data_IF_971080673306
#
_entry.id   IF_971080673306
#
_cell.length_a   1.000
_cell.length_b   1.000
_cell.length_c   1.000
_cell.angle_alpha   90.00
_cell.angle_beta   90.00
_cell.angle_gamma   90.00
#
_symmetry.space_group_name_H-M   'P 1'
#
loop_
_entity.id
_entity.type
_entity.pdbx_description
1 polymer ?
#
# COMPACT_ATOMS: atom_id res chain seq x y z
N UNK A 1 -3.15 17.84 2.68
CA UNK A 1 -3.01 16.94 2.52
C UNK A 1 -2.43 16.27 3.87
N UNK A 2 -2.54 14.98 3.62
CA UNK A 2 -2.14 14.28 4.63
C UNK A 2 -0.31 13.94 5.33
N UNK A 3 -0.36 14.36 6.86
CA UNK A 3 0.59 14.10 7.11
C UNK A 3 1.66 12.96 6.99
N UNK A 4 0.66 11.76 7.33
CA UNK A 4 0.75 10.53 7.51
C UNK A 4 1.26 9.94 6.10
N UNK A 5 0.31 10.06 5.34
CA UNK A 5 0.77 9.39 3.79
C UNK A 5 1.92 10.71 2.92
N UNK A 6 2.75 11.32 3.66
CA UNK A 6 3.81 12.41 2.98
C UNK A 6 4.78 11.23 3.40
N UNK A 7 4.90 10.44 4.38
CA UNK A 7 5.92 9.58 4.81
C UNK A 7 6.11 8.75 4.07
N UNK A 8 5.38 8.20 3.85
CA UNK A 8 5.46 6.64 2.25
C UNK A 8 5.87 7.50 1.32
N UNK A 9 5.21 8.76 0.73
CA UNK A 9 5.99 8.94 -0.19
C UNK A 9 7.54 9.61 -0.51
N UNK A 10 7.70 10.06 0.66
CA UNK A 10 9.36 10.63 0.89
C UNK A 10 9.91 9.08 0.99
N UNK A 11 9.38 7.63 1.64
CA UNK A 11 10.08 6.63 1.27
C UNK A 11 10.14 6.06 0.09
N UNK A 12 9.45 6.49 -0.65
CA UNK A 12 9.34 5.64 -1.91
C UNK A 12 10.89 6.28 -3.34
N UNK A 13 10.46 7.93 -2.36
CA UNK A 13 11.27 8.66 -3.27
C UNK A 13 12.83 8.17 -3.03
N UNK A 14 12.96 8.00 -1.52
CA UNK A 14 14.43 7.25 -1.08
C UNK A 14 15.00 5.99 -1.50
N UNK A 15 13.69 5.36 -1.49
CA UNK A 15 13.89 4.09 -2.21
C UNK A 15 14.01 4.30 -3.71
N UNK A 16 13.20 5.07 -4.54
CA UNK A 16 13.95 4.96 -6.08
C UNK A 16 15.16 5.91 -6.31
N UNK A 17 15.52 6.99 -5.56
CA UNK A 17 16.73 7.87 -5.23
C UNK A 17 17.79 6.76 -5.21
N UNK A 18 17.85 5.67 -4.54
CA UNK A 18 18.74 4.57 -3.71
C UNK A 18 19.27 3.39 -4.69
N UNK A 19 17.33 3.32 -6.02
CA UNK A 19 17.45 2.43 -7.44
C UNK A 19 18.30 2.62 -8.38
N UNK A 20 19.34 3.86 -9.15
CA UNK A 20 19.71 4.53 -9.64
C UNK A 20 18.47 4.29 -11.11
N UNK A 21 16.90 4.21 -10.81
CA UNK A 21 16.41 4.42 -11.67
C UNK A 21 15.49 6.06 -12.26
N UNK A 22 15.73 6.24 -13.69
CA UNK A 22 14.81 7.67 -13.80
C UNK A 22 13.66 7.33 -13.34
N UNK A 23 13.15 7.79 -12.59
CA UNK A 23 11.69 8.25 -11.85
C UNK A 23 11.28 9.85 -11.84
N UNK A 24 9.95 9.75 -12.18
CA UNK A 24 9.51 11.07 -11.58
C UNK A 24 8.19 11.00 -10.99
N UNK A 25 7.06 11.94 -11.05
CA UNK A 25 5.78 11.89 -10.35
C UNK A 25 4.76 13.12 -11.49
N UNK A 26 3.72 12.65 -11.43
CA UNK A 26 2.87 14.08 -12.26
C UNK A 26 2.72 15.20 -11.52
N UNK A 27 3.67 14.83 -10.40
CA UNK A 27 3.48 16.53 -9.82
C UNK A 27 1.91 17.51 -9.22
N UNK A 28 1.62 18.21 -9.96
CA UNK A 28 0.25 18.93 -9.99
C UNK A 28 -0.62 18.48 -10.87
N UNK A 29 -0.12 17.31 -11.65
CA UNK A 29 -0.92 16.89 -12.29
C UNK A 29 -1.55 15.21 -12.12
N UNK A 30 -1.27 15.05 -10.93
CA UNK A 30 -1.89 13.77 -10.04
C UNK A 30 -3.20 14.31 -9.54
N UNK A 31 -3.78 13.00 -9.62
CA UNK A 31 -5.53 13.17 -9.69
C UNK A 31 -5.10 11.61 -9.02
N UNK A 32 -6.83 11.61 -8.15
CA UNK A 32 -7.13 10.89 -7.62
C UNK A 32 -7.23 8.91 -8.93
N UNK A 33 -7.15 8.00 -8.40
CA UNK A 33 -7.27 6.98 -9.43
C UNK A 33 -8.78 6.67 -9.33
N UNK A 34 -9.71 7.28 -8.20
CA UNK A 34 -11.55 7.30 -8.44
C UNK A 34 -11.65 6.05 -7.80
N UNK A 35 -11.01 5.38 -7.29
CA UNK A 35 -11.58 4.12 -6.13
C UNK A 35 -12.75 4.40 -5.47
N UNK A 36 -12.75 5.77 -4.90
CA UNK A 36 -13.24 5.86 -3.66
C UNK A 36 -15.13 6.42 -4.13
N UNK A 37 -15.08 7.26 -4.92
CA UNK A 37 -15.79 7.50 -5.56
C UNK A 37 -16.90 6.07 -6.80
N UNK A 38 -16.09 5.36 -7.38
CA UNK A 38 -16.26 4.10 -7.71
C UNK A 38 -16.99 2.93 -6.36
N UNK A 39 -16.42 2.72 -5.51
CA UNK A 39 -17.00 2.35 -4.14
C UNK A 39 -18.19 2.63 -3.78
N UNK A 40 -18.49 3.94 -3.71
CA UNK A 40 -19.83 4.62 -3.21
C UNK A 40 -20.92 4.68 -4.52
N UNK A 41 -20.10 4.40 -5.19
CA UNK A 41 -21.61 4.20 -6.65
C UNK A 41 -21.96 5.31 -7.42
N UNK A 42 -20.60 5.81 -7.64
CA UNK A 42 -20.69 7.73 -7.65
C UNK A 42 -19.84 7.44 -9.15
N UNK A 43 -20.62 6.56 -9.89
CA UNK A 43 -20.05 5.52 -11.78
C UNK A 43 -19.34 6.97 -12.56
N UNK A 44 -20.45 7.59 -12.94
CA UNK A 44 -19.82 9.04 -13.74
C UNK A 44 -18.50 9.80 -13.15
N UNK A 45 -18.72 10.32 -11.42
CA UNK A 45 -17.44 11.04 -10.95
C UNK A 45 -16.33 9.66 -11.50
N UNK A 46 -16.03 8.57 -10.95
CA UNK A 46 -15.30 7.90 -11.43
C UNK A 46 -14.58 7.72 -12.78
N UNK A 47 -15.63 7.61 -14.09
CA UNK A 47 -15.64 7.76 -15.15
C UNK A 47 -14.93 9.47 -15.91
N UNK A 48 -15.56 10.22 -15.33
CA UNK A 48 -14.60 11.85 -15.31
C UNK A 48 -12.88 11.95 -14.98
N UNK A 49 -13.18 11.21 -13.55
CA UNK A 49 -11.55 11.28 -13.44
C UNK A 49 -10.76 10.57 -14.02
N UNK A 50 -11.52 8.93 -14.29
CA UNK A 50 -10.54 8.26 -15.21
C UNK A 50 -10.11 9.01 -16.27
N UNK A 51 -10.99 9.17 -17.05
CA UNK A 51 -10.70 9.94 -18.46
C UNK A 51 -8.93 11.33 -17.95
N UNK A 52 -9.63 11.76 -17.13
CA UNK A 52 -8.55 13.11 -16.66
C UNK A 52 -7.24 12.10 -16.57
N UNK A 53 -7.10 11.27 -15.85
CA UNK A 53 -5.80 10.82 -15.55
C UNK A 53 -5.38 9.51 -16.88
N UNK A 54 -6.48 9.30 -18.03
CA UNK A 54 -5.94 8.75 -18.84
C UNK A 54 -5.58 9.67 -20.40
N UNK A 55 -5.52 10.87 -20.22
CA UNK A 55 -4.99 12.17 -20.63
C UNK A 55 -3.59 12.18 -19.88
N UNK A 56 -3.65 12.80 -18.94
CA UNK A 56 -2.56 12.71 -18.29
C UNK A 56 -1.47 11.89 -19.08
N UNK A 57 -1.83 10.71 -18.06
CA UNK A 57 -1.05 9.52 -18.24
C UNK A 57 -0.36 8.96 -19.84
N UNK A 58 -1.46 9.66 -20.96
CA UNK A 58 -0.37 9.44 -22.58
C UNK A 58 0.15 10.51 -22.70
N UNK A 59 -0.01 11.59 -22.08
CA UNK A 59 0.88 12.90 -22.55
C UNK A 59 2.38 12.40 -22.01
N UNK A 60 2.15 11.82 -21.67
CA UNK A 60 3.83 11.26 -20.73
C UNK A 60 4.37 9.68 -21.18
N UNK A 61 5.94 9.85 -21.48
CA UNK A 61 6.59 8.32 -21.68
C UNK A 61 7.15 7.86 -20.35
N UNK A 62 6.88 7.01 -20.17
CA UNK A 62 7.35 5.85 -19.46
C UNK A 62 6.79 4.35 -19.59
N UNK A 63 7.69 3.37 -18.67
CA UNK A 63 7.74 2.64 -18.70
C UNK A 63 6.47 1.32 -17.75
N UNK A 64 6.76 2.07 -16.74
CA UNK A 64 5.67 0.91 -15.31
C UNK A 64 5.21 2.37 -14.81
N UNK A 65 3.86 2.18 -14.05
CA UNK A 65 3.19 2.77 -13.51
C UNK A 65 3.21 2.50 -12.02
N UNK A 66 4.35 3.02 -11.07
CA UNK A 66 4.83 2.22 -9.58
C UNK A 66 2.97 2.91 -8.82
N UNK A 67 2.34 2.19 -8.31
CA UNK A 67 1.25 2.50 -7.14
C UNK A 67 1.67 2.03 -5.46
N UNK A 68 1.80 3.56 -5.38
CA UNK A 68 2.07 3.12 -3.69
C UNK A 68 0.59 2.59 -2.47
N UNK A 69 -0.42 2.70 -3.26
CA UNK A 69 -1.71 2.23 -2.69
C UNK A 69 -2.18 0.99 -3.58
N UNK A 70 -2.83 -0.53 -3.13
CA UNK A 70 -3.27 -1.56 -3.37
C UNK A 70 -4.62 -1.05 -4.04
N UNK A 71 -5.70 -0.47 -2.80
CA UNK A 71 -6.72 0.41 -4.01
C UNK A 71 -6.52 1.31 -5.33
N UNK A 72 -5.49 2.40 -5.34
CA UNK A 72 -5.22 2.71 -6.60
C UNK A 72 -4.40 1.81 -7.72
N UNK A 73 -3.84 0.86 -7.22
CA UNK A 73 -3.33 -0.50 -8.00
C UNK A 73 -4.55 -0.95 -8.85
N UNK A 74 -5.48 -1.42 -7.80
CA UNK A 74 -6.36 -2.39 -8.05
C UNK A 74 -7.36 -1.57 -9.28
N UNK A 75 -7.84 -0.11 -9.07
CA UNK A 75 -8.45 0.59 -10.01
C UNK A 75 -7.49 0.68 -11.60
N UNK A 76 -6.11 1.36 -11.39
CA UNK A 76 -5.63 1.17 -12.55
C UNK A 76 -5.03 0.66 -13.22
N UNK A 77 -5.05 -1.11 -12.23
CA UNK A 77 -4.80 -2.14 -13.23
C UNK A 77 -6.03 -2.95 -13.85
N UNK A 78 -6.70 -3.20 -13.29
CA UNK A 78 -8.05 -3.95 -13.42
C UNK A 78 -8.98 -3.25 -14.05
N UNK A 79 -9.39 -1.83 -14.00
CA UNK A 79 -10.58 -1.47 -14.07
C UNK A 79 -10.42 -0.28 -15.11
N UNK A 80 -9.20 -0.06 -15.39
CA UNK A 80 -9.08 1.28 -15.96
C UNK A 80 -9.49 0.66 -17.51
N UNK A 81 -8.83 -0.42 -18.04
CA UNK A 81 -8.52 -1.02 -19.25
C UNK A 81 -9.89 -1.11 -19.74
N UNK A 82 -10.90 -1.13 -18.77
CA UNK A 82 -12.31 -0.95 -19.61
C UNK A 82 -12.66 0.48 -20.55
N UNK A 83 -12.01 1.15 -19.76
CA UNK A 83 -12.19 2.72 -20.31
C UNK A 83 -11.11 3.27 -20.99
N UNK A 84 -9.92 2.68 -21.09
CA UNK A 84 -8.80 3.14 -22.40
C UNK A 84 -7.55 2.57 -21.55
N UNK A 85 -6.17 2.40 -22.84
CA UNK A 85 -5.56 1.84 -22.38
C UNK A 85 -4.51 3.18 -21.50
N UNK A 86 -3.46 2.80 -20.86
CA UNK A 86 -2.74 3.73 -20.20
C UNK A 86 -1.77 4.84 -21.17
N UNK A 87 -1.47 3.63 -22.20
CA UNK A 87 -0.91 4.14 -23.15
C UNK A 87 -1.17 4.25 -24.64
N UNK A 88 -1.55 5.09 -25.65
CA UNK A 88 -1.96 4.49 -26.69
C UNK A 88 -0.83 3.66 -28.08
N UNK A 89 -0.05 3.53 -27.86
CA UNK A 89 1.66 2.97 -29.11
C UNK A 89 2.08 1.67 -27.44
N UNK A 90 1.34 1.58 -26.56
CA UNK A 90 2.66 0.46 -25.68
C UNK A 90 1.89 0.07 -24.63
N UNK A 91 1.93 -1.04 -24.01
CA UNK A 91 1.32 -1.37 -22.98
C UNK A 91 2.12 -0.79 -21.60
N UNK A 92 1.47 -0.55 -20.65
CA UNK A 92 2.28 -0.20 -19.68
C UNK A 92 1.84 -0.90 -18.44
N UNK A 93 3.09 -1.30 -17.58
CA UNK A 93 3.13 -1.96 -16.01
C UNK A 93 2.19 -1.83 -15.56
N UNK A 94 1.29 -1.46 -14.86
CA UNK A 94 0.88 -1.01 -13.70
C UNK A 94 1.33 -2.01 -12.24
N UNK A 95 2.06 -1.71 -11.38
CA UNK A 95 2.82 -2.80 -10.26
C UNK A 95 2.49 -1.92 -9.08
N UNK A 96 2.10 -2.21 -7.76
CA UNK A 96 2.34 -2.36 -6.67
C UNK A 96 3.61 -2.10 -6.20
N UNK A 97 3.89 -1.00 -5.25
CA UNK A 97 5.43 -0.45 -4.49
C UNK A 97 6.08 -2.03 -3.67
N UNK A 98 5.12 -2.30 -3.31
CA UNK A 98 5.42 -3.22 -2.46
C UNK A 98 6.37 -4.85 -3.39
N UNK A 99 5.38 -5.08 -4.61
CA UNK A 99 6.30 -6.00 -5.44
C UNK A 99 7.18 -5.39 -6.76
N UNK A 100 6.99 -4.13 -6.75
CA UNK A 100 8.08 -3.24 -7.31
C UNK A 100 9.38 -3.73 -6.62
N UNK A 101 9.24 -3.16 -5.53
CA UNK A 101 10.52 -2.94 -4.19
C UNK A 101 11.08 -4.65 -4.20
N UNK A 102 10.36 -5.67 -4.09
CA UNK A 102 10.65 -6.84 -4.41
C UNK A 102 11.76 -6.86 -5.57
N UNK A 103 11.36 -6.56 -6.67
CA UNK A 103 12.01 -6.85 -7.64
C UNK A 103 13.45 -5.82 -7.76
N UNK A 104 13.69 -4.78 -7.41
CA UNK A 104 14.40 -3.94 -7.13
C UNK A 104 15.40 -4.63 -6.25
N UNK A 105 15.40 -5.15 -4.85
CA UNK A 105 16.24 -6.24 -4.28
C UNK A 105 16.26 -7.30 -5.04
N UNK A 106 15.89 -7.82 -5.42
CA UNK A 106 16.29 -9.22 -6.21
C UNK A 106 17.17 -8.77 -7.28
N UNK A 107 17.35 -7.36 -8.19
CA UNK A 107 18.39 -6.97 -9.06
C UNK A 107 19.52 -6.26 -8.70
N UNK A 108 19.35 -6.69 -7.28
CA UNK A 108 21.09 -5.67 -6.72
C UNK A 108 20.76 -4.46 -6.42
N UNK A 109 19.94 -3.76 -6.78
CA UNK A 109 19.07 -2.22 -7.07
C UNK A 109 18.90 -1.30 -5.57
N UNK A 110 18.93 -2.21 -4.51
CA UNK A 110 18.95 -2.50 -3.51
C UNK A 110 19.45 -2.74 -2.11
N UNK A 111 20.78 -2.21 -1.03
CA UNK A 111 21.21 -2.60 -0.49
C UNK A 111 20.72 -2.21 0.66
N UNK A 112 19.84 -4.11 1.89
CA UNK A 112 19.61 -3.50 3.10
C UNK A 112 20.41 -3.83 4.26
N UNK A 113 20.44 -3.23 5.04
CA UNK A 113 21.05 -3.77 6.62
C UNK A 113 20.68 -4.85 6.80
N UNK A 114 21.51 -5.92 7.06
CA UNK A 114 20.97 -7.22 7.41
C UNK A 114 20.59 -7.63 9.18
N UNK A 115 21.05 -6.37 9.61
CA UNK A 115 20.89 -6.74 11.24
C UNK A 115 19.85 -5.85 11.99
N UNK A 116 18.72 -5.38 10.77
CA UNK A 116 17.35 -4.67 10.98
C UNK A 116 16.36 -5.84 11.53
N UNK A 117 16.94 -6.05 12.64
CA UNK A 117 15.94 -6.51 13.39
C UNK A 117 14.51 -5.65 13.81
N UNK A 118 13.48 -5.89 12.87
CA UNK A 118 12.23 -5.60 12.98
C UNK A 118 11.61 -6.75 13.55
N UNK A 119 10.91 -6.98 14.78
CA UNK A 119 9.79 -8.06 15.33
C UNK A 119 8.76 -7.54 14.38
N UNK A 120 7.90 -7.96 14.04
CA UNK A 120 6.62 -7.27 12.94
C UNK A 120 5.78 -8.27 13.01
N UNK A 121 4.47 -7.99 12.48
CA UNK A 121 3.26 -8.78 12.24
C UNK A 121 2.69 -7.97 10.47
N UNK A 122 2.42 -8.84 9.99
CA UNK A 122 2.28 -8.14 8.49
C UNK A 122 0.36 -7.98 8.23
N UNK A 123 -0.48 -6.81 7.82
CA UNK A 123 -1.45 -6.88 7.46
C UNK A 123 -1.66 -6.67 6.15
N UNK A 124 -2.28 -7.83 5.81
CA UNK A 124 -2.87 -8.06 4.11
C UNK A 124 -3.96 -7.39 3.50
N UNK A 125 -3.26 -6.01 2.79
CA UNK A 125 -4.05 -5.39 2.04
C UNK A 125 -5.51 -6.26 1.21
N UNK A 126 -6.72 -5.92 1.45
CA UNK A 126 -7.54 -6.57 0.73
C UNK A 126 -7.27 -6.92 -0.88
N UNK A 127 -6.93 -5.57 -1.50
CA UNK A 127 -7.14 -5.21 -2.83
C UNK A 127 -5.90 -5.93 -3.62
N UNK A 128 -4.85 -5.89 -2.45
CA UNK A 128 -3.36 -6.36 -2.88
C UNK A 128 -3.24 -8.20 -2.71
N UNK A 129 -3.81 -8.73 -1.79
CA UNK A 129 -4.13 -10.20 -1.72
C UNK A 129 -5.34 -10.71 -2.31
N UNK A 130 -6.70 -10.46 -1.73
CA UNK A 130 -7.83 -11.01 -2.04
C UNK A 130 -8.16 -10.58 -3.95
N UNK A 131 -7.72 -9.61 -3.86
CA UNK A 131 -8.19 -9.65 -5.55
C UNK A 131 -7.13 -9.16 -6.56
N UNK A 132 -5.65 -9.38 -6.22
CA UNK A 132 -4.77 -9.64 -6.96
C UNK A 132 -3.34 -10.70 -6.86
N UNK A 133 -3.81 -11.17 -5.51
CA UNK A 133 -3.55 -12.78 -5.33
C UNK A 133 -1.59 -12.45 -5.36
N UNK A 134 -1.11 -11.29 -4.48
CA UNK A 134 0.11 -10.77 -3.88
C UNK A 134 -0.27 -10.96 -2.51
N UNK A 135 0.07 -11.93 -1.89
CA UNK A 135 0.53 -12.26 -0.49
C UNK A 135 2.00 -12.55 -0.25
N UNK A 136 2.83 -13.05 -1.19
CA UNK A 136 4.13 -13.57 -0.74
C UNK A 136 5.27 -12.39 -1.40
N UNK A 137 4.77 -11.81 -2.06
CA UNK A 137 5.72 -10.44 -2.25
C UNK A 137 6.12 -9.24 -1.44
N UNK A 138 5.26 -8.96 -0.37
CA UNK A 138 5.35 -7.88 0.58
C UNK A 138 6.42 -8.67 1.72
N UNK A 139 5.96 -10.07 2.28
CA UNK A 139 6.57 -10.74 2.88
C UNK A 139 8.38 -11.09 2.90
N UNK A 140 8.09 -11.33 1.29
CA UNK A 140 9.89 -11.78 1.20
C UNK A 140 10.42 -10.30 1.41
N UNK A 141 9.92 -9.42 0.89
CA UNK A 141 10.38 -7.79 1.29
C UNK A 141 10.74 -7.73 2.91
N UNK A 142 9.76 -8.44 3.66
CA UNK A 142 9.89 -7.86 4.71
C UNK A 142 11.15 -8.53 5.23
N UNK A 143 11.26 -9.79 5.07
CA UNK A 143 12.38 -11.07 5.45
C UNK A 143 13.26 -10.50 4.80
N UNK A 144 14.05 -10.04 3.92
CA UNK A 144 15.04 -9.77 3.16
C UNK A 144 15.76 -8.46 3.88
N UNK A 145 14.78 -7.70 4.45
CA UNK A 145 15.21 -6.47 6.02
C UNK A 145 15.87 -7.07 7.17
N UNK A 146 15.98 -8.31 6.96
CA UNK A 146 17.00 -9.20 8.34
C UNK A 146 15.83 -9.04 9.19
N UNK A 147 14.13 -8.98 9.13
CA UNK A 147 13.40 -9.19 10.07
C UNK A 147 13.37 -10.71 10.42
N UNK A 148 13.39 -11.07 11.55
CA UNK A 148 12.77 -12.40 11.72
C UNK A 148 11.87 -12.57 10.84
N UNK A 149 11.27 -14.00 11.11
CA UNK A 149 9.84 -14.64 10.82
C UNK A 149 8.79 -14.43 10.99
N UNK A 150 8.07 -13.65 10.05
CA UNK A 150 6.95 -12.44 10.40
C UNK A 150 5.86 -13.14 11.21
N UNK A 151 5.81 -12.88 12.65
CA UNK A 151 4.22 -13.28 13.10
C UNK A 151 3.50 -12.92 12.48
N UNK A 152 2.66 -14.59 12.30
CA UNK A 152 1.59 -14.02 11.65
C UNK A 152 0.48 -14.22 12.42
N UNK A 153 -1.03 -13.14 11.70
CA UNK A 153 -2.35 -12.91 12.85
C UNK A 153 -2.37 -14.77 12.20
N UNK A 154 -3.38 -15.01 13.10
CA UNK A 154 -4.02 -16.14 12.83
C UNK A 154 -4.82 -16.04 12.01
N UNK A 155 -5.46 -15.03 11.11
CA UNK A 155 -6.38 -15.06 9.88
C UNK A 155 -5.21 -13.70 9.13
N UNK A 156 -4.55 -14.63 8.10
CA UNK A 156 -3.93 -14.13 6.98
C UNK A 156 -4.23 -14.44 5.74
N UNK A 157 -3.80 -13.72 4.69
CA UNK A 157 -4.09 -14.13 3.49
C UNK A 157 -5.12 -14.04 2.95
N UNK A 158 -5.39 -15.23 2.21
CA UNK A 158 -7.07 -15.17 1.86
C UNK A 158 -8.09 -15.01 2.88
N UNK A 159 -7.79 -15.33 4.26
CA UNK A 159 -8.70 -15.53 5.39
C UNK A 159 -8.83 -14.21 5.80
N UNK A 160 -7.72 -13.06 5.61
CA UNK A 160 -7.43 -11.76 6.82
C UNK A 160 -8.54 -11.06 7.28
N UNK A 161 -8.88 -10.20 8.38
CA UNK A 161 -9.85 -9.66 8.54
C UNK A 161 -9.45 -8.23 7.84
N UNK A 162 -10.51 -7.37 7.31
CA UNK A 162 -10.33 -6.44 6.89
C UNK A 162 -9.84 -4.97 7.70
N UNK A 163 -9.20 -4.09 7.35
CA UNK A 163 -8.82 -2.54 8.22
C UNK A 163 -10.40 -2.34 7.84
N UNK A 164 -11.72 -2.31 7.54
CA UNK A 164 -12.61 -1.84 8.10
C UNK A 164 -12.91 -0.15 6.56
N UNK A 165 -11.71 0.16 6.11
CA UNK A 165 -10.97 1.53 5.35
C UNK A 165 -12.58 1.12 3.90
N UNK A 166 -12.08 -0.04 3.21
CA UNK A 166 -12.82 -0.67 1.91
C UNK A 166 -14.71 0.13 2.08
N UNK A 167 -15.02 -0.12 0.40
CA UNK A 167 -16.61 0.63 0.47
C UNK A 167 -16.86 1.53 0.92
N UNK A 168 -16.12 2.49 0.74
CA UNK A 168 -15.64 4.37 1.67
C UNK A 168 -16.43 4.27 2.82
N UNK A 169 -16.37 2.86 3.53
CA UNK A 169 -15.88 3.19 5.18
C UNK A 169 -15.10 3.94 5.74
N UNK A 170 -14.56 4.41 4.76
CA UNK A 170 -12.74 5.03 5.35
C UNK A 170 -13.55 6.56 5.57
N UNK A 171 -14.92 7.01 4.88
CA UNK A 171 -15.22 8.43 5.42
C UNK A 171 -16.96 7.98 5.57
N UNK A 172 -16.83 6.95 6.40
CA UNK A 172 -18.21 6.69 7.65
C UNK A 172 -18.29 6.46 8.80
N UNK A 173 -18.82 7.42 9.71
CA UNK A 173 -18.46 7.26 10.85
C UNK A 173 -19.23 5.70 11.14
N UNK A 174 -18.39 4.67 12.14
CA UNK A 174 -19.41 3.99 12.52
C UNK A 174 -20.01 4.13 13.65
N UNK A 175 -21.24 4.50 14.10
CA UNK A 175 -21.98 5.00 15.57
C UNK A 175 -22.22 3.69 16.38
N UNK A 176 -22.23 2.35 15.63
CA UNK A 176 -22.67 1.42 16.46
C UNK A 176 -22.00 0.21 16.65
N UNK A 177 -21.72 -0.82 16.89
CA UNK A 177 -21.07 -1.97 17.25
C UNK A 177 -19.43 -1.85 17.50
N UNK A 178 -18.65 -2.95 17.12
CA UNK A 178 -17.62 -2.89 17.13
C UNK A 178 -16.62 -2.62 15.87
N UNK A 179 -15.64 -1.80 15.97
CA UNK A 179 -14.91 -1.28 14.79
C UNK A 179 -14.10 -2.59 14.16
N UNK A 180 -13.96 -3.09 13.22
CA UNK A 180 -13.70 -4.03 12.37
C UNK A 180 -11.93 -3.74 13.01
N UNK A 181 -11.50 -2.50 13.15
CA UNK A 181 -10.17 -1.71 12.53
C UNK A 181 -9.72 -2.50 14.46
N UNK A 182 -10.76 -2.11 14.81
CA UNK A 182 -9.81 -2.66 16.73
C UNK A 182 -10.47 -4.26 17.20
N UNK A 183 -10.91 -5.13 16.14
CA UNK A 183 -10.93 -6.22 15.90
C UNK A 183 -9.36 -6.95 15.58
N UNK A 184 -9.03 -5.89 14.28
CA UNK A 184 -7.87 -6.52 13.78
C UNK A 184 -6.57 -6.26 14.33
N UNK A 185 -6.63 -4.95 15.55
CA UNK A 185 -5.36 -4.78 15.89
C UNK A 185 -5.38 -5.66 17.68
N UNK A 186 -6.39 -5.86 17.82
CA UNK A 186 -6.55 -7.16 18.88
C UNK A 186 -5.58 -8.41 18.48
N UNK A 187 -6.29 -8.65 17.23
CA UNK A 187 -5.55 -9.89 16.51
C UNK A 187 -4.23 -9.40 16.25
N UNK A 188 -3.50 -8.58 15.85
CA UNK A 188 -2.12 -7.91 15.75
C UNK A 188 -1.48 -7.93 17.01
N UNK A 189 -2.41 -7.85 18.36
CA UNK A 189 -1.29 -8.08 19.41
C UNK A 189 -1.55 -8.88 19.92
N UNK A 190 -2.15 -10.21 19.68
CA UNK A 190 -1.64 -11.47 19.87
C UNK A 190 -0.70 -12.14 18.95
N UNK A 191 -0.13 -11.31 18.57
CA UNK A 191 0.85 -12.30 17.96
C UNK A 191 2.47 -11.57 18.75
N UNK A 192 2.10 -10.70 19.61
CA UNK A 192 2.82 -10.02 20.53
C UNK A 192 4.48 -9.43 19.59
N UNK A 193 3.93 -9.12 18.31
CA UNK A 193 5.26 -8.10 17.74
C UNK A 193 4.85 -6.61 17.93
N UNK A 194 5.60 -6.15 18.06
CA UNK A 194 5.62 -4.40 18.62
C UNK A 194 5.45 -3.59 17.25
N UNK A 195 5.50 -3.87 16.09
CA UNK A 195 5.19 -3.63 14.61
C UNK A 195 4.38 -3.86 13.80
N UNK A 196 3.16 -3.53 13.54
CA UNK A 196 2.22 -4.17 12.53
C UNK A 196 2.59 -3.20 10.90
N UNK A 197 3.07 -4.05 10.12
CA UNK A 197 3.65 -3.64 8.84
C UNK A 197 2.11 -4.07 7.74
N UNK A 198 2.06 -2.94 6.83
CA UNK A 198 1.13 -3.31 5.82
C UNK A 198 1.85 -2.46 4.54
N UNK A 199 0.83 -2.63 3.07
CA UNK A 199 1.37 -1.85 2.26
C UNK A 199 0.68 -1.19 1.58
N UNK A 200 -0.26 -0.47 2.10
CA UNK A 200 -1.41 0.01 2.01
C UNK A 200 -1.72 1.26 2.89
N UNK A 201 -1.48 2.41 2.52
CA UNK A 201 -2.12 3.94 3.27
C UNK A 201 -3.28 3.23 4.00
N UNK A 202 -4.56 3.38 2.96
CA UNK A 202 -5.96 3.31 3.73
C UNK A 202 -5.65 2.36 5.21
N UNK A 203 -5.31 1.52 4.90
CA UNK A 203 -5.22 0.17 6.52
C UNK A 203 -3.86 0.74 7.59
N UNK A 204 -3.01 1.41 7.00
CA UNK A 204 -2.23 2.26 7.87
C UNK A 204 -3.07 2.82 9.18
N UNK A 205 -3.86 3.77 8.14
CA UNK A 205 -4.41 4.62 8.80
C UNK A 205 -5.94 4.14 9.67
N UNK A 206 -6.83 3.60 9.59
CA UNK A 206 -7.77 2.61 9.87
C UNK A 206 -7.15 1.63 11.03
N UNK A 207 -6.15 1.30 11.16
CA UNK A 207 -4.53 0.71 12.11
C UNK A 207 -4.39 1.09 13.07
N UNK A 208 -3.93 1.89 12.75
CA UNK A 208 -3.59 3.70 13.70
C UNK A 208 -5.05 3.92 14.54
N UNK A 209 -5.75 4.06 14.45
CA UNK A 209 -7.14 4.52 14.87
C UNK A 209 -7.23 3.48 15.03
N UNK A 210 -7.13 2.18 14.96
CA UNK A 210 -7.61 1.12 16.13
C UNK A 210 -6.38 0.47 16.99
N UNK A 211 -5.28 0.88 17.04
CA UNK A 211 -4.20 1.35 18.20
C UNK A 211 -4.48 2.22 19.20
N UNK A 212 -5.17 3.37 18.51
CA UNK A 212 -5.63 4.40 19.79
C UNK A 212 -7.08 4.31 20.40
N UNK A 213 -8.06 3.73 19.62
CA UNK A 213 -9.41 3.14 20.54
C UNK A 213 -8.91 1.90 21.14
N UNK A 214 -8.13 1.27 21.32
CA UNK A 214 -7.67 -0.07 21.94
C UNK A 214 -6.28 0.58 22.84
N UNK A 215 -6.02 1.55 23.15
CA UNK A 215 -4.94 1.80 24.39
C UNK A 215 -3.77 1.58 23.92
N UNK A 216 -2.95 1.47 22.57
CA UNK A 216 -1.64 0.08 22.43
C UNK A 216 -1.14 1.27 21.70
N UNK A 217 -0.98 2.72 21.88
CA UNK A 217 0.06 3.50 21.20
C UNK A 217 1.31 3.41 21.70
N UNK A 218 1.71 2.98 22.89
CA UNK A 218 2.74 2.99 23.37
C UNK A 218 3.73 1.80 23.07
N UNK A 219 2.90 0.68 22.43
CA UNK A 219 3.60 -0.74 22.55
C UNK A 219 3.35 -1.39 20.88
N UNK A 220 2.17 -0.71 20.24
CA UNK A 220 1.95 -1.14 18.69
C UNK A 220 2.35 0.13 18.03
N UNK A 221 3.35 -0.20 16.65
CA UNK A 221 3.34 0.83 15.96
C UNK A 221 3.25 0.29 14.89
N UNK A 222 2.29 1.44 13.66
CA UNK A 222 2.33 0.78 12.62
C UNK A 222 2.82 1.44 11.34
N UNK A 223 3.70 0.76 10.76
CA UNK A 223 4.61 1.45 9.71
C UNK A 223 3.96 0.58 8.06
N UNK A 224 4.07 1.93 7.18
CA UNK A 224 4.12 0.99 6.10
C UNK A 224 5.43 0.32 5.38
N UNK A 225 5.50 -0.88 4.37
CA UNK A 225 6.76 -1.14 4.31
C UNK A 225 7.31 -0.84 3.37
N UNK A 226 6.84 0.66 2.47
CA UNK A 226 8.35 1.25 1.92
C UNK A 226 8.94 2.39 3.16
N UNK A 227 8.23 2.42 3.99
CA UNK A 227 8.89 3.15 5.36
C UNK A 227 10.04 2.06 5.97
N UNK A 228 9.87 0.93 6.18
CA UNK A 228 10.65 -0.30 6.95
C UNK A 228 11.83 -0.33 5.63
N UNK A 229 11.45 -0.14 4.77
CA UNK A 229 12.79 -0.97 3.19
C UNK A 229 13.52 0.51 3.45
N UNK A 230 13.09 1.77 3.58
CA UNK A 230 13.52 3.23 3.28
C UNK A 230 14.47 3.17 4.92
N UNK A 231 14.25 2.86 5.96
CA UNK A 231 14.77 2.84 7.52
C UNK A 231 15.92 1.88 7.05
N UNK A 232 15.89 0.87 6.36
CA UNK A 232 16.87 -0.13 6.15
C UNK A 232 17.72 -0.13 4.93
N UNK A 233 17.81 0.79 4.02
CA UNK A 233 18.75 0.89 3.33
C UNK A 233 19.95 1.47 3.73
N UNK A 234 20.97 0.59 3.24
CA UNK A 234 22.59 1.10 3.37
C UNK A 234 23.19 2.18 1.82
N UNK A 235 23.32 3.10 2.48
CA UNK A 235 23.47 4.10 1.57
C UNK A 235 25.49 4.24 0.79
#
# INVERSE_FOLDING_TARGET
>A
YDKRKQKIARAMAKILNTSGLSWGILGTGEHCSGDPARRLGEENLFQSAAKVNLETLRSIRFEKLVANCPHCFNTLRNEYPALGNLAEDRSVEVIHHSIFIKSLLAEGRLSVAKDFDRDLTYHDPCYLGRYNEHYEEPRDVLVQLGSKPIREMRDNRQTGLCCGAGGGHYWFDMKVGERVNSLRVDQAAETGAPVIATGCPFCMQMLEDGVKLTGREETLAVKDLAELVADALIE
#
